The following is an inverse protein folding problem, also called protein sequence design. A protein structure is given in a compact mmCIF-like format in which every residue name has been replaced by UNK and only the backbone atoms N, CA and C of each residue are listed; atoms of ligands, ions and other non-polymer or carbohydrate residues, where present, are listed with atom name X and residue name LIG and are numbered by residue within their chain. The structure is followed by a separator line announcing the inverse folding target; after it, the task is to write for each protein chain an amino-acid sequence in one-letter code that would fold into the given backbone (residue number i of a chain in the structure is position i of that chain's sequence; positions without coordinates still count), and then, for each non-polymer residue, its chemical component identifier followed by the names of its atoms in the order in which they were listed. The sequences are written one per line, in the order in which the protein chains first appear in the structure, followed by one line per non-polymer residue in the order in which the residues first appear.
data_IF_347696026328
#
_entry.id   IF_347696026328
#
_cell.length_a   1.000
_cell.length_b   1.000
_cell.length_c   1.000
_cell.angle_alpha   90.00
_cell.angle_beta   90.00
_cell.angle_gamma   90.00
#
_symmetry.space_group_name_H-M   'P 1'
#
loop_
_entity.id
_entity.type
_entity.pdbx_description
1 polymer ?
#
# COMPACT_ATOMS: atom_id res chain seq x y z
N UNK A 1 16.10 -12.75 -2.84
CA UNK A 1 15.22 -11.52 -2.97
C UNK A 1 14.67 -11.25 -4.39
N UNK A 2 13.71 -11.19 -5.42
CA UNK A 2 12.94 -11.58 -6.16
C UNK A 2 12.90 -9.62 -6.43
N UNK A 3 13.23 -9.00 -7.11
CA UNK A 3 12.51 -7.58 -7.99
C UNK A 3 11.32 -7.25 -7.14
N UNK A 4 10.69 -8.21 -7.83
CA UNK A 4 8.73 -7.80 -7.04
C UNK A 4 9.26 -7.90 -6.03
N UNK A 5 9.95 -8.60 -4.68
CA UNK A 5 9.78 -8.39 -3.41
C UNK A 5 10.03 -7.15 -3.03
N UNK A 6 11.17 -6.67 -3.62
CA UNK A 6 11.40 -5.77 -3.33
C UNK A 6 10.56 -4.62 -3.85
N UNK A 7 9.90 -4.43 -4.49
CA UNK A 7 8.85 -3.43 -4.85
C UNK A 7 7.76 -3.97 -4.30
N UNK A 8 7.15 -5.14 -3.18
CA UNK A 8 6.32 -5.11 -2.74
C UNK A 8 6.40 -4.12 -1.45
N UNK A 9 7.53 -4.65 -0.66
CA UNK A 9 8.19 -3.57 0.55
C UNK A 9 8.49 -2.25 0.25
N UNK A 10 8.80 -1.54 -0.96
CA UNK A 10 9.25 -0.26 -0.88
C UNK A 10 7.49 0.16 -0.99
N UNK A 11 6.97 -0.25 -1.40
CA UNK A 11 5.24 0.28 -1.66
C UNK A 11 4.54 0.03 -0.64
N UNK A 12 4.97 -0.73 0.30
CA UNK A 12 4.20 -1.10 1.82
C UNK A 12 4.79 -0.27 2.68
N UNK A 13 6.44 -0.06 2.74
CA UNK A 13 6.89 1.11 3.54
C UNK A 13 6.45 2.20 3.05
N UNK A 14 6.00 2.92 1.71
CA UNK A 14 5.66 4.12 1.43
C UNK A 14 4.11 4.17 2.47
N UNK A 15 3.55 3.17 2.16
CA UNK A 15 1.90 3.46 2.89
C UNK A 15 2.50 3.43 4.33
N UNK A 16 3.05 2.38 5.07
CA UNK A 16 3.45 2.83 6.23
C UNK A 16 3.39 4.36 7.19
N UNK A 17 4.82 4.89 5.80
CA UNK A 17 4.74 6.18 6.52
C UNK A 17 3.51 7.01 6.36
N UNK A 18 3.27 6.96 4.82
CA UNK A 18 1.62 7.54 4.73
C UNK A 18 0.78 8.12 6.16
N UNK A 19 0.78 6.23 6.36
CA UNK A 19 -0.35 6.19 7.57
C UNK A 19 0.35 6.96 8.63
N UNK A 20 1.73 6.92 8.83
CA UNK A 20 1.79 7.16 10.34
C UNK A 20 2.01 8.75 10.55
N UNK A 21 2.35 9.44 9.26
CA UNK A 21 1.44 10.39 9.09
C UNK A 21 0.30 11.68 9.08
N UNK A 22 -0.25 10.29 9.39
CA UNK A 22 -1.75 10.78 9.35
C UNK A 22 -2.64 10.55 8.70
N UNK A 23 -2.64 10.07 7.59
CA UNK A 23 -2.89 9.87 6.17
C UNK A 23 -3.84 7.85 6.45
N UNK A 24 -5.08 8.44 6.82
CA UNK A 24 -5.99 7.30 7.70
C UNK A 24 -6.24 6.11 6.00
N UNK A 25 -5.93 7.05 5.15
CA UNK A 25 -7.09 6.53 3.56
C UNK A 25 -5.77 7.20 2.58
N UNK A 26 -5.85 6.22 1.33
CA UNK A 26 -5.28 6.52 0.43
C UNK A 26 -5.21 6.09 -0.80
N UNK A 27 -4.64 6.39 -1.79
CA UNK A 27 -5.04 6.56 -3.44
C UNK A 27 -3.38 5.81 -3.66
N UNK A 28 -3.48 5.07 -4.83
CA UNK A 28 -2.26 4.61 -6.00
C UNK A 28 -1.49 5.70 -6.11
N UNK A 29 -2.26 6.93 -6.70
CA UNK A 29 -1.79 8.14 -6.74
C UNK A 29 -0.69 8.87 -5.85
N UNK A 30 -1.13 8.68 -4.82
CA UNK A 30 -0.36 9.35 -3.32
C UNK A 30 0.40 8.72 -3.04
N UNK A 31 0.69 6.94 -3.42
CA UNK A 31 1.64 6.49 -3.36
C UNK A 31 2.93 6.50 -4.06
N UNK A 32 2.26 6.70 -5.30
CA UNK A 32 3.21 7.22 -6.36
C UNK A 32 4.13 8.33 -6.06
N UNK A 33 3.42 9.74 -6.03
CA UNK A 33 3.68 10.99 -5.76
C UNK A 33 4.61 10.94 -4.74
N UNK A 34 4.48 10.52 -3.25
CA UNK A 34 5.32 9.90 -1.84
C UNK A 34 7.04 9.17 -2.71
N UNK A 35 6.57 8.13 -3.74
CA UNK A 35 7.82 7.69 -4.20
C UNK A 35 8.65 8.57 -5.04
N UNK A 36 7.96 9.09 -6.18
CA UNK A 36 8.80 10.38 -6.61
C UNK A 36 9.45 11.09 -5.84
N UNK A 37 8.83 12.01 -5.04
CA UNK A 37 9.72 13.32 -3.90
C UNK A 37 10.82 12.34 -3.12
N UNK A 38 10.61 10.76 -2.47
CA UNK A 38 11.63 10.42 -2.12
C UNK A 38 12.82 9.67 -3.05
N UNK A 39 12.72 9.96 -4.17
CA UNK A 39 13.73 9.58 -5.41
C UNK A 39 13.58 8.24 -5.52
N UNK A 40 12.64 7.16 -5.45
CA UNK A 40 12.11 6.05 -5.73
C UNK A 40 11.02 5.92 -6.40
N UNK A 41 10.94 6.37 -7.64
CA UNK A 41 9.58 6.74 -8.92
C UNK A 41 9.36 5.27 -9.54
N UNK A 42 8.07 4.94 -9.08
CA UNK A 42 7.43 3.39 -9.68
C UNK A 42 6.47 4.06 -10.68
N UNK A 43 6.23 3.28 -12.12
CA UNK A 43 5.37 3.32 -12.89
C UNK A 43 3.87 3.41 -12.30
N UNK A 44 3.08 3.77 -12.73
CA UNK A 44 1.50 3.83 -12.24
C UNK A 44 0.73 3.11 -12.29
N UNK A 45 0.82 1.80 -13.18
CA UNK A 45 0.80 0.22 -13.14
C UNK A 45 1.35 -0.50 -12.00
N UNK A 46 2.77 -0.52 -11.89
CA UNK A 46 3.32 -0.89 -10.84
C UNK A 46 2.84 -1.19 -9.97
N UNK A 47 2.70 0.27 -9.40
CA UNK A 47 2.32 0.88 -7.79
C UNK A 47 0.81 -0.03 -7.96
N UNK A 48 -0.06 -0.09 -8.79
CA UNK A 48 -1.45 -0.65 -8.62
C UNK A 48 -1.02 -2.28 -8.56
N UNK A 49 -0.31 -2.79 -9.35
CA UNK A 49 0.05 -4.65 -9.07
C UNK A 49 0.39 -4.43 -8.03
N UNK A 50 1.26 -3.61 -7.25
CA UNK A 50 1.53 -4.07 -5.86
C UNK A 50 0.50 -3.80 -4.79
N UNK A 51 -0.10 -2.88 -5.34
CA UNK A 51 -1.99 -2.76 -4.41
C UNK A 51 -2.41 -4.20 -4.07
N UNK A 52 -2.59 -5.04 -5.64
CA UNK A 52 -3.36 -5.89 -5.69
C UNK A 52 -2.67 -7.09 -4.99
N UNK A 53 -1.61 -7.21 -4.57
CA UNK A 53 -0.21 -8.19 -4.25
C UNK A 53 -0.61 -8.03 -2.69
N UNK A 54 -0.66 -6.96 -2.02
CA UNK A 54 -0.75 -6.45 -0.62
C UNK A 54 -2.29 -6.47 -0.32
N UNK A 55 -3.50 -6.30 -1.14
CA UNK A 55 -4.48 -6.43 -1.24
C UNK A 55 -4.99 -8.19 -0.86
N UNK A 56 -4.50 -9.07 -1.61
CA UNK A 56 -4.33 -10.32 -1.61
C UNK A 56 -3.76 -10.92 0.09
N UNK A 57 -2.78 -10.40 0.39
CA UNK A 57 -1.78 -10.82 1.62
C UNK A 57 -2.43 -10.36 3.11
N UNK A 58 -3.83 -8.91 2.18
CA UNK A 58 -4.36 -8.79 3.58
C UNK A 58 -3.90 -7.68 4.60
N UNK A 59 -2.65 -7.36 4.08
CA UNK A 59 -1.98 -5.76 4.31
C UNK A 59 -2.97 -4.47 4.69
N UNK A 60 -3.60 -4.62 3.16
CA UNK A 60 -4.57 -3.32 2.67
C UNK A 60 -5.69 -3.58 2.17
N UNK A 61 -7.01 -3.17 2.28
CA UNK A 61 -8.45 -3.11 1.81
C UNK A 61 -8.82 -1.84 0.98
N UNK A 62 -9.72 -2.24 0.02
CA UNK A 62 -10.30 -1.06 -0.72
C UNK A 62 -11.63 -1.09 -0.27
N UNK A 63 -12.17 0.40 0.39
CA UNK A 63 -13.39 0.43 0.71
C UNK A 63 -14.57 0.80 -0.29
N UNK A 64 -15.59 0.11 -1.04
CA UNK A 64 -16.05 0.07 -2.00
C UNK A 64 -17.10 1.44 -2.08
N UNK A 65 -17.06 1.97 -0.56
CA UNK A 65 -18.21 3.02 -0.78
C UNK A 65 -17.52 4.28 -0.90
N UNK A 66 -16.20 4.09 -1.23
CA UNK A 66 -14.89 5.49 -1.25
C UNK A 66 -13.74 5.40 -2.49
N UNK A 67 -14.35 4.45 -2.65
CA UNK A 67 -13.01 3.92 -3.37
C UNK A 67 -11.47 4.19 -2.98
N UNK A 68 -11.14 4.25 -2.01
CA UNK A 68 -10.29 4.72 -1.28
C UNK A 68 -9.38 3.63 -0.38
N UNK A 69 -7.99 3.36 -0.24
CA UNK A 69 -7.33 2.57 0.21
C UNK A 69 -7.14 2.53 1.63
N UNK A 70 -7.41 1.64 2.79
CA UNK A 70 -7.35 1.78 4.22
C UNK A 70 -6.13 0.51 4.73
N UNK A 71 -4.81 0.54 5.19
CA UNK A 71 -4.43 0.10 6.04
C UNK A 71 -5.99 -1.41 6.66
N UNK A 72 -5.93 -2.48 6.09
CA UNK A 72 -6.49 -3.16 6.93
C UNK A 72 -6.21 -3.35 7.75
N UNK A 73 -7.43 -3.30 8.85
CA UNK A 73 -7.42 -3.41 10.60
C UNK A 73 -6.90 -4.90 10.66
N UNK A 74 -5.61 -4.62 11.69
CA UNK A 74 -5.46 -6.27 12.06
C UNK A 74 -6.77 -6.84 12.74
N UNK A 75 -7.22 -7.69 12.02
CA UNK A 75 -8.44 -8.53 12.09
C UNK A 75 -8.17 -9.66 12.80
N UNK A 76 -8.83 -10.03 13.80
CA UNK A 76 -7.73 -10.85 15.12
C UNK A 76 -7.80 -12.29 14.46
N UNK A 77 -7.08 -12.41 14.08
CA UNK A 77 -6.57 -14.23 14.03
C UNK A 77 -5.60 -14.69 15.15
N UNK A 78 -6.40 -14.85 16.42
CA UNK A 78 -6.15 -15.09 17.27
C UNK A 78 -7.35 -15.34 18.07
N UNK A 79 -8.23 -16.07 18.40
CA UNK A 79 -7.66 -17.69 18.72
C UNK A 79 -9.07 -18.68 18.01
N UNK A 80 -8.44 -19.71 18.20
CA UNK A 80 -9.54 -21.18 18.22
C UNK A 80 -10.14 -21.42 19.34
#
# INVERSE_FOLDING_TARGET
MSVEQRRTKLVYACIQELVTAGTSEFRPGDVNSALRRDGQPLGTWEVRGEFTILAEQGVIELDPATGLWTLAKADKREAI
#
